data_IF_893705878380
#
_entry.id   IF_893705878380
#
_cell.length_a   1.000
_cell.length_b   1.000
_cell.length_c   1.000
_cell.angle_alpha   90.00
_cell.angle_beta   90.00
_cell.angle_gamma   90.00
#
_symmetry.space_group_name_H-M   'P 1'
#
loop_
_entity.id
_entity.type
_entity.pdbx_description
1 polymer ?
#
# COMPACT_ATOMS: atom_id res chain seq x y z
N UNK A 1 -16.80 9.50 -2.10
CA UNK A 1 -15.77 10.11 -2.89
C UNK A 1 -15.86 11.07 -0.98
N UNK A 2 -14.60 11.86 -0.51
CA UNK A 2 -14.50 12.52 0.45
C UNK A 2 -15.36 13.74 0.51
N UNK A 3 -16.13 14.13 1.64
CA UNK A 3 -16.86 15.24 1.65
C UNK A 3 -15.92 16.55 2.03
N UNK A 4 -15.34 16.54 2.43
CA UNK A 4 -13.92 17.74 2.99
C UNK A 4 -12.39 17.15 2.42
N UNK A 5 -11.67 17.80 1.80
CA UNK A 5 -10.30 17.65 1.60
C UNK A 5 -9.95 16.96 0.42
N UNK A 6 -8.53 16.55 0.18
CA UNK A 6 -8.39 15.56 -1.32
C UNK A 6 -8.12 14.07 -1.34
N UNK A 7 -7.37 13.73 -0.05
CA UNK A 7 -6.78 12.72 0.26
C UNK A 7 -6.85 11.77 1.05
N UNK A 8 -7.21 10.66 1.07
CA UNK A 8 -7.58 9.64 2.19
C UNK A 8 -6.53 8.69 2.31
N UNK A 9 -5.81 8.04 3.51
CA UNK A 9 -4.83 7.00 3.98
C UNK A 9 -5.38 5.87 4.14
N UNK A 10 -5.28 4.87 3.89
CA UNK A 10 -5.52 3.57 4.99
C UNK A 10 -4.19 2.64 4.93
N UNK A 11 -4.41 2.40 6.24
CA UNK A 11 -3.15 1.55 6.69
C UNK A 11 -4.22 0.25 7.32
N UNK A 12 -3.32 -0.70 7.32
CA UNK A 12 -3.01 -2.20 7.91
C UNK A 12 -2.00 -2.35 8.65
N UNK A 13 -2.70 -3.53 9.53
CA UNK A 13 -1.96 -3.78 10.69
C UNK A 13 -0.71 -4.85 9.82
N UNK A 14 0.82 -4.82 10.56
CA UNK A 14 1.67 -5.41 9.56
C UNK A 14 1.97 -4.57 8.37
N UNK A 15 1.02 -4.07 7.82
CA UNK A 15 1.24 -3.76 6.45
C UNK A 15 1.26 -4.42 5.48
N UNK A 16 1.95 -3.86 3.89
CA UNK A 16 1.84 -4.76 2.43
C UNK A 16 2.89 -5.61 2.57
N UNK A 17 3.32 -6.66 2.38
CA UNK A 17 4.39 -7.51 2.34
C UNK A 17 4.63 -7.22 0.56
N UNK A 18 5.13 -6.19 -0.18
CA UNK A 18 5.88 -6.29 -1.04
C UNK A 18 7.51 -5.90 -1.02
N UNK A 19 8.55 -6.34 -1.96
CA UNK A 19 9.47 -5.77 -1.68
C UNK A 19 9.99 -4.46 -2.35
N UNK A 20 10.89 -3.63 -1.06
CA UNK A 20 11.35 -2.63 -1.20
C UNK A 20 12.44 -2.06 -2.22
N UNK A 21 11.83 -1.41 -2.39
CA UNK A 21 13.15 -0.90 -3.77
C UNK A 21 13.86 0.77 -3.35
N UNK A 22 15.12 0.40 -3.35
CA UNK A 22 15.93 1.09 -2.80
C UNK A 22 15.84 2.02 -1.39
N UNK A 23 15.29 0.19 -0.48
CA UNK A 23 14.89 0.59 0.40
C UNK A 23 13.66 1.42 0.88
N UNK A 24 12.59 1.55 0.27
CA UNK A 24 11.25 2.40 0.39
C UNK A 24 10.30 1.48 -0.28
N UNK A 25 8.83 1.42 0.25
CA UNK A 25 7.87 1.00 -0.73
C UNK A 25 6.80 2.06 -1.02
N UNK A 26 7.49 3.09 -1.38
CA UNK A 26 6.76 4.24 -1.84
C UNK A 26 6.79 3.82 -3.70
N UNK A 27 5.54 4.38 -4.03
CA UNK A 27 5.85 4.07 -6.00
C UNK A 27 5.63 5.24 -6.43
N UNK A 28 6.85 5.10 -7.08
CA UNK A 28 7.29 6.54 -8.07
C UNK A 28 6.42 6.33 -9.36
N UNK A 29 5.48 6.77 -9.98
CA UNK A 29 4.87 6.70 -10.92
C UNK A 29 5.46 7.51 -12.29
N UNK A 30 6.36 8.35 -12.17
CA UNK A 30 7.10 9.13 -13.38
C UNK A 30 7.59 8.27 -13.71
N UNK A 31 8.75 7.96 -12.75
CA UNK A 31 9.75 6.96 -13.11
C UNK A 31 9.32 5.22 -13.09
N UNK A 32 7.95 4.93 -13.36
CA UNK A 32 7.73 3.81 -13.03
C UNK A 32 7.62 2.61 -12.35
N UNK A 33 8.46 2.75 -11.16
CA UNK A 33 9.09 2.29 -10.03
C UNK A 33 8.43 2.26 -8.97
N UNK A 34 8.88 1.37 -8.18
CA UNK A 34 8.39 1.13 -7.13
C UNK A 34 6.91 -0.07 -6.66
N UNK A 35 6.05 0.52 -5.91
CA UNK A 35 4.97 -0.42 -5.30
C UNK A 35 4.09 -1.08 -6.61
N UNK A 36 3.82 -1.85 -7.01
CA UNK A 36 3.13 -2.62 -7.74
C UNK A 36 3.46 -1.83 -9.07
N UNK A 37 4.20 -2.60 -10.44
CA UNK A 37 5.22 -2.58 -11.72
C UNK A 37 5.45 -0.48 -11.25
N UNK A 38 5.17 -0.07 -10.72
CA UNK A 38 5.14 1.40 -10.87
C UNK A 38 4.09 2.44 -11.41
N UNK A 39 2.92 1.08 -10.83
CA UNK A 39 1.64 1.87 -11.66
C UNK A 39 0.76 2.12 -10.17
N UNK A 40 -0.26 2.78 -10.98
CA UNK A 40 -1.75 3.35 -10.02
C UNK A 40 -2.10 1.33 -9.44
N UNK A 41 -3.49 1.35 -8.43
CA UNK A 41 -4.07 0.36 -8.22
C UNK A 41 -5.07 -0.08 -8.91
N UNK A 42 -5.22 -1.38 -10.03
CA UNK A 42 -6.57 -1.47 -10.84
C UNK A 42 -7.52 -2.71 -9.85
N UNK A 43 -8.64 -2.45 -10.30
CA UNK A 43 -9.83 -3.44 -10.70
C UNK A 43 -9.00 -5.32 -10.36
N UNK A 44 -9.28 -5.58 -9.40
CA UNK A 44 -8.56 -7.47 -9.15
C UNK A 44 -7.19 -7.24 -8.75
N UNK A 45 -6.37 -6.01 -8.06
CA UNK A 45 -5.20 -6.05 -7.54
C UNK A 45 -5.17 -6.78 -6.56
N UNK A 46 -4.37 -7.84 -5.97
CA UNK A 46 -4.41 -8.46 -4.62
C UNK A 46 -2.92 -7.88 -4.13
N UNK A 47 -3.30 -7.31 -2.82
CA UNK A 47 -2.24 -6.99 -2.07
C UNK A 47 -1.81 -7.39 -0.97
N UNK A 48 -0.56 -8.27 -0.63
CA UNK A 48 -0.14 -9.38 0.15
C UNK A 48 -0.07 -8.33 0.91
N UNK A 49 -0.49 -9.26 2.50
CA UNK A 49 -0.17 -8.68 3.90
C UNK A 49 0.44 -9.45 4.57
N UNK A 50 1.56 -8.37 5.35
CA UNK A 50 2.84 -8.72 6.72
C UNK A 50 1.59 -9.07 7.48
N UNK A 51 2.34 -10.16 8.11
CA UNK A 51 2.21 -10.56 9.44
C UNK A 51 1.45 -9.61 10.39
N UNK A 52 0.01 -9.29 11.06
CA UNK A 52 0.23 -8.89 12.31
C UNK A 52 0.62 -8.81 13.61
N UNK A 53 0.81 -7.67 14.01
CA UNK A 53 2.31 -7.56 14.99
C UNK A 53 1.13 -7.40 16.58
N UNK A 54 0.29 -7.55 16.03
CA UNK A 54 -0.98 -7.26 17.38
C UNK A 54 -2.52 -8.26 17.03
N UNK A 55 -2.63 -9.46 18.48
CA UNK A 55 -4.31 -9.59 18.12
C UNK A 55 -5.08 -8.79 18.75
N UNK A 56 -6.27 -8.42 18.45
CA UNK A 56 -7.54 -8.26 19.54
C UNK A 56 -8.34 -8.98 19.50
N UNK A 57 -8.67 -9.13 20.72
CA UNK A 57 -9.72 -10.23 21.60
C UNK A 57 -10.92 -9.49 21.28
N UNK A 58 -11.50 -10.29 20.91
CA UNK A 58 -13.21 -9.58 20.36
C UNK A 58 -14.22 -9.00 21.00
#
# INVERSE_FOLDING_TARGET
MPQRGMRSYLAVQGGFDIPAMLGSASTDLKAKFGRIPGRTLQDGDQLPLDKPTRTFDP
#
